data_IF_263242230248
#
_entry.id   IF_263242230248
#
_cell.length_a   1.000
_cell.length_b   1.000
_cell.length_c   1.000
_cell.angle_alpha   90.00
_cell.angle_beta   90.00
_cell.angle_gamma   90.00
#
_symmetry.space_group_name_H-M   'P 1'
#
loop_
_entity.id
_entity.type
_entity.pdbx_description
1 polymer ?
#
# COMPACT_ATOMS: atom_id res chain seq x y z
N UNK A 1 -5.35 0.92 2.91
CA UNK A 1 -4.64 1.54 2.03
C UNK A 1 -5.13 1.39 0.74
N UNK A 2 -6.04 1.89 0.54
CA UNK A 2 -6.74 2.02 -0.72
C UNK A 2 -6.90 3.26 -1.67
N UNK A 3 -6.83 2.85 -2.87
CA UNK A 3 -7.56 4.39 -3.77
C UNK A 3 -8.29 5.61 -3.25
N UNK A 4 -8.89 5.26 -2.51
CA UNK A 4 -10.11 6.30 -2.06
C UNK A 4 -8.96 7.09 -0.94
N UNK A 5 -8.00 6.99 -0.21
CA UNK A 5 -6.74 7.61 0.35
C UNK A 5 -6.03 8.20 -0.56
N UNK A 6 -5.89 7.78 -1.69
CA UNK A 6 -4.86 8.42 -2.01
C UNK A 6 -5.97 9.71 -2.92
N UNK A 7 -6.95 9.40 -3.09
CA UNK A 7 -8.37 10.32 -3.87
C UNK A 7 -7.74 11.56 -2.68
N UNK A 8 -8.45 11.19 -1.34
CA UNK A 8 -8.51 12.03 -0.12
C UNK A 8 -7.10 12.74 -0.09
N UNK A 9 -6.13 12.31 -0.26
CA UNK A 9 -4.89 13.07 0.03
C UNK A 9 -4.88 14.15 -1.29
N UNK A 10 -5.26 13.78 -2.36
CA UNK A 10 -5.39 14.69 -3.84
C UNK A 10 -6.08 15.89 -3.62
N UNK A 11 -6.79 15.37 -2.73
CA UNK A 11 -7.82 16.76 -2.58
C UNK A 11 -7.82 17.94 -1.37
N UNK A 12 -6.79 17.05 -0.60
CA UNK A 12 -6.06 17.85 0.35
C UNK A 12 -4.86 18.94 0.06
N UNK A 13 -4.03 18.07 -1.26
CA UNK A 13 -2.76 18.57 -1.35
C UNK A 13 -2.71 18.06 -2.48
N UNK A 14 -2.68 18.62 -3.66
CA UNK A 14 -2.80 18.18 -5.28
C UNK A 14 -1.75 18.20 -5.73
N UNK A 15 -0.59 18.60 -5.17
CA UNK A 15 1.30 18.89 -5.31
C UNK A 15 1.45 17.39 -5.11
N UNK A 16 0.76 16.40 -4.22
CA UNK A 16 1.45 15.21 -3.73
C UNK A 16 0.98 13.97 -4.44
N UNK A 17 0.02 14.18 -5.69
CA UNK A 17 -0.56 13.07 -6.72
C UNK A 17 0.80 12.41 -7.49
N UNK A 18 1.70 13.20 -8.07
CA UNK A 18 3.16 12.33 -8.27
C UNK A 18 3.55 11.47 -7.21
N UNK A 19 3.51 11.37 -6.23
CA UNK A 19 4.45 11.08 -5.04
C UNK A 19 3.78 10.14 -4.09
N UNK A 20 2.18 9.98 -4.16
CA UNK A 20 1.85 8.84 -3.60
C UNK A 20 0.88 7.38 -4.35
N UNK A 21 1.46 6.54 -4.00
CA UNK A 21 1.09 5.11 -4.48
C UNK A 21 0.41 4.64 -3.84
N UNK A 22 0.04 3.58 -4.18
CA UNK A 22 -0.28 2.48 -3.10
C UNK A 22 0.55 1.54 -2.75
N UNK A 23 0.30 0.80 -1.18
CA UNK A 23 1.51 0.35 -0.49
C UNK A 23 1.60 -0.94 -1.30
N UNK A 24 0.33 -1.90 -2.15
CA UNK A 24 0.39 -3.05 -3.17
C UNK A 24 0.98 -2.76 -4.56
N UNK A 25 1.35 -1.38 -4.96
CA UNK A 25 1.73 -0.98 -5.64
C UNK A 25 2.20 -1.42 -6.86
N UNK A 26 3.78 -2.51 -6.35
CA UNK A 26 4.49 -3.24 -6.68
C UNK A 26 3.86 -4.61 -7.05
N UNK A 27 2.72 -4.80 -6.52
CA UNK A 27 1.50 -6.22 -6.03
C UNK A 27 0.39 -6.11 -6.79
N UNK A 28 0.67 -5.30 -8.50
CA UNK A 28 -0.40 -5.24 -9.23
C UNK A 28 -1.67 -4.06 -8.73
N UNK A 29 -1.09 -3.30 -8.13
CA UNK A 29 -1.52 -2.10 -7.58
C UNK A 29 -2.73 -2.42 -6.97
N UNK A 30 -2.90 -3.20 -5.95
CA UNK A 30 -3.50 -4.21 -4.63
C UNK A 30 -3.49 -3.61 -3.47
N UNK A 31 -4.89 -3.65 -3.35
CA UNK A 31 -5.52 -2.37 -2.51
C UNK A 31 -5.41 -3.75 -1.03
N UNK A 32 -5.00 -3.33 0.21
CA UNK A 32 -4.80 -3.51 1.70
C UNK A 32 -5.96 -3.70 2.19
N UNK A 33 -6.73 -4.81 2.76
CA UNK A 33 -8.44 -4.26 3.36
C UNK A 33 -8.07 -4.12 4.71
N UNK A 34 -8.55 -2.83 5.02
CA UNK A 34 -8.69 -2.68 7.15
C UNK A 34 -9.11 -3.48 7.56
N UNK A 35 -8.20 -4.45 8.45
CA UNK A 35 -8.69 -5.52 9.58
C UNK A 35 -8.85 -4.76 10.71
N UNK A 36 -9.47 -3.79 11.19
CA UNK A 36 -9.63 -3.14 12.45
C UNK A 36 -11.20 -3.67 12.54
N UNK A 37 -11.63 -3.90 13.91
CA UNK A 37 -12.13 -4.54 14.56
C UNK A 37 -12.95 -6.15 13.20
N UNK A 38 -12.14 -7.02 13.07
CA UNK A 38 -11.99 -8.25 12.37
C UNK A 38 -11.49 -9.30 13.31
N UNK A 39 -12.03 -10.56 13.02
CA UNK A 39 -10.81 -11.33 13.73
C UNK A 39 -9.33 -11.92 13.67
N UNK A 40 -8.56 -12.33 14.75
CA UNK A 40 -7.26 -12.43 14.60
C UNK A 40 -7.08 -13.23 13.09
N UNK A 41 -7.67 -13.78 12.70
CA UNK A 41 -7.08 -14.70 11.27
C UNK A 41 -6.99 -13.37 9.69
N UNK A 42 -8.35 -12.51 10.28
CA UNK A 42 -8.34 -11.84 8.98
C UNK A 42 -7.11 -10.88 9.26
N UNK A 43 -7.24 -10.21 10.24
CA UNK A 43 -5.77 -9.07 10.60
C UNK A 43 -4.17 -10.60 10.33
N UNK A 44 -3.73 -11.49 10.37
CA UNK A 44 -2.80 -12.95 10.40
C UNK A 44 -3.11 -12.84 8.36
N UNK A 45 -4.30 -12.85 7.58
CA UNK A 45 -4.43 -12.75 6.52
C UNK A 45 -4.34 -11.58 5.75
N UNK A 46 -4.49 -10.19 6.23
CA UNK A 46 -3.52 -8.42 6.03
C UNK A 46 -2.26 -8.20 6.46
N UNK A 47 -1.71 -9.17 7.33
CA UNK A 47 -0.66 -8.77 7.61
C UNK A 47 0.70 -10.10 6.64
N UNK A 48 0.14 -10.53 6.29
CA UNK A 48 0.86 -11.61 4.72
C UNK A 48 0.67 -10.93 3.62
N UNK A 49 -0.45 -9.87 3.16
CA UNK A 49 -0.40 -8.93 2.33
C UNK A 49 0.44 -7.97 1.98
N UNK A 50 0.40 -7.50 3.66
CA UNK A 50 1.62 -6.21 4.05
C UNK A 50 3.21 -6.73 3.81
N UNK A 51 3.38 -8.30 4.47
CA UNK A 51 4.56 -8.69 4.12
C UNK A 51 5.13 -8.37 2.50
N UNK A 52 3.94 -9.02 1.75
CA UNK A 52 4.17 -9.33 0.64
C UNK A 52 4.41 -7.98 0.16
N UNK A 53 3.89 -6.63 -0.23
CA UNK A 53 3.66 -5.49 -0.74
C UNK A 53 5.29 -5.03 -0.21
N UNK A 54 5.77 -5.54 0.76
CA UNK A 54 6.92 -4.41 1.56
C UNK A 54 8.15 -4.78 1.12
N UNK A 55 7.96 -6.47 0.68
CA UNK A 55 9.13 -6.83 0.25
C UNK A 55 9.31 -6.16 -1.05
N UNK A 56 8.21 -6.54 -2.19
CA UNK A 56 8.35 -5.98 -3.59
C UNK A 56 8.71 -4.28 -3.45
N UNK A 57 8.15 -3.59 -2.30
CA UNK A 57 8.86 -2.11 -2.25
C UNK A 57 10.63 -2.14 -2.01
N UNK A 58 11.02 -3.14 -1.26
CA UNK A 58 12.15 -2.91 -1.24
C UNK A 58 12.85 -3.40 -2.24
N UNK A 59 12.50 -4.40 -3.27
CA UNK A 59 13.02 -4.96 -4.18
C UNK A 59 13.19 -3.70 -5.32
N UNK A 60 11.82 -2.83 -5.06
CA UNK A 60 11.81 -1.88 -6.77
C UNK A 60 12.84 -0.56 -6.17
N UNK A 61 13.21 -0.15 -4.51
CA UNK A 61 13.83 0.54 -4.46
C UNK A 61 15.66 0.42 -4.25
N UNK A 62 15.97 -0.59 -3.63
CA UNK A 62 17.27 -0.77 -3.67
C UNK A 62 17.47 -1.39 -5.72
N UNK A 63 16.58 -1.81 -6.46
CA UNK A 63 16.73 -2.00 -8.05
C UNK A 63 17.10 -0.45 -8.44
N UNK A 64 17.17 0.75 -7.91
CA UNK A 64 16.95 2.07 -8.16
C UNK A 64 18.73 2.53 -7.75
N UNK A 65 18.96 2.02 -7.23
CA UNK A 65 20.62 1.84 -6.41
C UNK A 65 21.64 1.62 -6.78
N UNK A 66 21.48 1.04 -8.15
CA UNK A 66 23.03 0.91 -8.93
C UNK A 66 23.42 1.84 -10.09
#
# INVERSE_FOLDING_TARGET
MEKRHIERLCEMAPEMRGKVMLFGHWDNECEIPDPYRKSRETFAAVYTLLERSARQWAQALNAEQV
#
